data_IF_836144238537
#
_entry.id   IF_836144238537
#
_cell.length_a   1.000
_cell.length_b   1.000
_cell.length_c   1.000
_cell.angle_alpha   90.00
_cell.angle_beta   90.00
_cell.angle_gamma   90.00
#
_symmetry.space_group_name_H-M   'P 1'
#
loop_
_entity.id
_entity.type
_entity.pdbx_description
1 polymer ?
#
# COMPACT_ATOMS: atom_id res chain seq x y z
N UNK A 1 82.23 9.04 -7.49
CA UNK A 1 81.34 9.63 -7.31
C UNK A 1 80.01 9.36 -8.41
N UNK A 2 78.87 8.63 -8.50
CA UNK A 2 77.43 9.02 -9.04
C UNK A 2 76.70 9.17 -7.84
N UNK A 3 75.94 9.49 -7.06
CA UNK A 3 74.57 9.90 -6.78
C UNK A 3 73.65 9.34 -7.23
N UNK A 4 72.91 8.37 -6.67
CA UNK A 4 71.31 7.54 -7.73
C UNK A 4 70.28 8.43 -6.63
N UNK A 5 69.41 8.81 -7.38
CA UNK A 5 68.41 9.35 -7.36
C UNK A 5 67.45 7.92 -6.96
N UNK A 6 66.87 7.93 -5.88
CA UNK A 6 65.62 7.36 -5.99
C UNK A 6 64.27 7.94 -6.73
N UNK A 7 63.31 7.09 -7.58
CA UNK A 7 62.24 7.37 -8.11
C UNK A 7 61.39 6.84 -7.65
N UNK A 8 60.21 8.28 -7.26
CA UNK A 8 59.15 8.61 -6.23
C UNK A 8 58.31 7.81 -7.17
N UNK A 9 57.64 6.51 -6.35
CA UNK A 9 56.62 5.93 -6.90
C UNK A 9 55.37 6.02 -6.66
N UNK A 10 54.59 7.33 -6.99
CA UNK A 10 53.32 7.71 -6.45
C UNK A 10 52.84 6.15 -6.75
N UNK A 11 52.26 5.89 -5.39
CA UNK A 11 51.06 5.05 -5.23
C UNK A 11 49.88 5.17 -5.10
N UNK A 12 48.95 5.51 -6.46
CA UNK A 12 47.48 5.40 -6.56
C UNK A 12 46.84 4.96 -5.61
N UNK A 13 46.53 4.80 -4.93
CA UNK A 13 45.33 4.75 -3.84
C UNK A 13 44.16 4.62 -4.42
N UNK A 14 42.67 2.96 -4.58
CA UNK A 14 42.06 3.08 -5.04
C UNK A 14 41.09 3.73 -3.94
N UNK A 15 39.82 4.34 -4.17
CA UNK A 15 38.60 5.02 -3.28
C UNK A 15 38.58 3.93 -2.84
N UNK A 16 38.44 3.87 -1.70
CA UNK A 16 37.71 2.85 -0.65
C UNK A 16 35.72 3.46 -0.55
N UNK A 17 35.35 2.43 -1.69
CA UNK A 17 33.90 1.80 -1.47
C UNK A 17 33.96 1.70 -0.14
N UNK A 18 33.10 2.35 0.82
CA UNK A 18 32.48 2.30 2.25
C UNK A 18 31.48 1.39 1.47
N UNK A 19 31.51 0.15 1.86
CA UNK A 19 30.54 -0.91 1.95
C UNK A 19 29.76 -0.59 3.24
N UNK A 20 28.44 -0.02 2.97
CA UNK A 20 28.04 0.17 4.44
C UNK A 20 27.13 -0.89 4.47
N UNK A 21 27.65 -2.07 4.87
CA UNK A 21 27.20 -3.25 5.90
C UNK A 21 25.97 -3.12 6.44
N UNK A 22 24.59 -2.77 5.93
CA UNK A 22 23.33 -2.82 6.67
C UNK A 22 23.54 -4.25 7.35
N UNK A 23 24.05 -4.14 8.40
CA UNK A 23 23.76 -5.32 9.78
C UNK A 23 22.43 -5.11 10.18
N UNK A 24 21.99 -6.39 9.93
CA UNK A 24 20.29 -6.90 10.26
C UNK A 24 20.63 -6.22 11.79
N UNK A 25 20.12 -5.94 12.52
CA UNK A 25 20.22 -6.16 14.05
C UNK A 25 19.50 -7.23 14.71
N UNK A 26 19.88 -8.21 14.84
CA UNK A 26 19.15 -9.45 15.96
C UNK A 26 18.35 -8.89 17.54
N UNK A 27 17.09 -8.52 17.51
CA UNK A 27 16.96 -8.44 19.25
C UNK A 27 17.46 -10.12 20.06
N UNK A 28 17.68 -10.06 21.16
CA UNK A 28 17.41 -10.81 22.02
C UNK A 28 16.32 -11.88 22.03
N UNK A 29 15.03 -11.70 21.29
CA UNK A 29 14.46 -12.74 20.85
C UNK A 29 14.25 -13.40 19.82
N UNK A 30 15.60 -13.42 18.73
CA UNK A 30 15.43 -14.08 17.80
C UNK A 30 14.90 -13.61 16.66
N UNK A 31 14.08 -11.78 16.78
CA UNK A 31 13.68 -11.69 15.58
C UNK A 31 14.47 -10.51 14.47
N UNK A 32 15.00 -10.78 13.29
CA UNK A 32 14.87 -10.02 12.64
C UNK A 32 14.47 -8.68 12.02
N UNK A 33 15.06 -7.24 12.86
CA UNK A 33 14.33 -6.22 12.15
C UNK A 33 14.91 -6.00 11.19
N UNK A 34 13.96 -5.78 10.04
CA UNK A 34 14.59 -5.25 8.92
C UNK A 34 14.47 -3.97 8.62
N UNK A 35 15.09 -3.22 9.02
CA UNK A 35 14.91 -1.26 8.61
C UNK A 35 15.00 -1.39 7.01
N UNK A 36 13.66 -1.48 6.60
CA UNK A 36 13.69 -0.57 5.21
C UNK A 36 14.56 1.11 5.22
N UNK A 37 15.74 1.15 4.21
CA UNK A 37 15.99 2.48 4.04
C UNK A 37 14.92 3.26 3.55
N UNK A 38 14.81 4.49 3.63
CA UNK A 38 13.96 5.77 3.45
C UNK A 38 13.33 5.49 1.62
N UNK A 39 14.61 5.32 0.97
CA UNK A 39 14.15 5.09 -0.55
C UNK A 39 13.77 3.65 -0.66
N UNK A 40 13.62 2.76 0.01
CA UNK A 40 13.20 1.46 -0.34
C UNK A 40 11.65 1.87 0.41
N UNK A 41 11.47 2.67 1.26
CA UNK A 41 9.88 3.09 1.33
C UNK A 41 9.21 3.65 0.29
N UNK A 42 9.82 4.87 -0.16
CA UNK A 42 9.61 5.89 -1.29
C UNK A 42 9.27 4.91 -2.65
N UNK A 43 9.79 3.79 -2.92
CA UNK A 43 9.81 2.66 -4.33
C UNK A 43 8.55 1.96 -3.40
N UNK A 44 8.06 1.44 -2.68
CA UNK A 44 7.12 0.92 -2.10
C UNK A 44 6.26 1.53 -2.32
N UNK A 45 5.55 2.82 -2.11
CA UNK A 45 4.58 3.58 -1.96
C UNK A 45 4.18 3.94 -3.44
N UNK A 46 5.70 4.17 -4.27
CA UNK A 46 5.64 4.88 -5.24
C UNK A 46 4.95 3.83 -6.45
N UNK A 47 5.17 1.94 -6.17
CA UNK A 47 4.73 0.79 -6.74
C UNK A 47 3.37 0.85 -6.64
N UNK A 48 2.60 0.76 -5.17
CA UNK A 48 1.30 1.16 -4.70
C UNK A 48 0.64 2.19 -4.95
N UNK A 49 1.22 3.48 -5.69
CA UNK A 49 0.23 4.70 -6.35
C UNK A 49 0.73 3.94 -7.84
N UNK A 50 1.21 3.35 -8.33
CA UNK A 50 1.84 2.66 -9.65
C UNK A 50 0.38 1.51 -10.27
N UNK A 51 -0.09 0.76 -9.46
CA UNK A 51 -1.12 0.18 -9.28
C UNK A 51 -2.39 0.41 -9.05
N UNK A 52 -2.50 1.39 -7.96
CA UNK A 52 -4.08 2.63 -8.26
C UNK A 52 -3.87 3.06 -9.17
N UNK A 53 -3.38 3.82 -10.02
CA UNK A 53 -3.48 4.29 -11.39
C UNK A 53 -3.96 3.57 -12.79
N UNK A 54 -3.23 2.15 -12.20
CA UNK A 54 -3.86 0.53 -13.56
C UNK A 54 -4.80 0.48 -13.08
N UNK A 55 -5.43 0.54 -12.09
CA UNK A 55 -6.63 0.24 -11.46
C UNK A 55 -7.90 0.94 -11.88
N UNK A 56 -7.61 2.29 -11.78
CA UNK A 56 -8.54 3.11 -12.23
C UNK A 56 -8.27 3.98 -13.10
N UNK A 57 -7.79 3.19 -13.74
CA UNK A 57 -8.04 3.83 -15.63
C UNK A 57 -9.40 4.29 -15.79
N UNK A 58 -10.44 3.69 -16.14
CA UNK A 58 -11.25 3.26 -15.87
C UNK A 58 -12.08 4.51 -16.17
N UNK A 59 -12.37 4.66 -14.08
CA UNK A 59 -12.74 5.61 -13.56
C UNK A 59 -12.44 7.49 -14.10
N UNK A 60 -10.71 7.40 -14.33
CA UNK A 60 -10.18 8.48 -14.78
C UNK A 60 -10.78 8.84 -16.23
N UNK A 61 -11.35 7.71 -17.18
CA UNK A 61 -11.23 7.76 -18.55
C UNK A 61 -12.87 8.00 -18.77
N UNK A 62 -13.39 7.81 -17.61
CA UNK A 62 -14.96 7.94 -18.13
C UNK A 62 -15.12 9.60 -18.17
N UNK A 63 -16.76 9.41 -18.58
CA UNK A 63 -17.25 11.06 -18.59
C UNK A 63 -17.74 11.86 -17.45
N UNK A 64 -17.72 11.05 -16.37
CA UNK A 64 -18.28 11.56 -15.07
C UNK A 64 -17.63 12.85 -14.35
N UNK A 65 -18.30 13.69 -13.49
CA UNK A 65 -18.06 14.84 -12.99
C UNK A 65 -16.99 14.30 -11.76
N UNK A 66 -15.84 14.85 -11.66
CA UNK A 66 -14.52 14.63 -10.41
C UNK A 66 -14.83 14.09 -9.17
N UNK A 67 -15.77 14.57 -8.85
CA UNK A 67 -16.46 14.45 -7.57
C UNK A 67 -17.10 12.86 -7.40
N UNK A 68 -17.55 12.56 -8.36
CA UNK A 68 -18.28 11.43 -8.58
C UNK A 68 -16.83 10.57 -8.64
N UNK A 69 -16.24 11.02 -9.59
CA UNK A 69 -14.92 9.69 -9.92
C UNK A 69 -13.96 9.36 -8.43
N UNK A 70 -13.98 10.64 -7.43
CA UNK A 70 -13.18 10.93 -6.57
C UNK A 70 -13.79 9.49 -5.35
N UNK A 71 -15.40 9.89 -5.35
CA UNK A 71 -16.19 8.57 -4.58
C UNK A 71 -16.18 7.07 -5.14
N UNK A 72 -16.17 6.85 -6.29
CA UNK A 72 -16.13 5.96 -7.01
C UNK A 72 -14.58 4.82 -6.50
N UNK A 73 -13.61 5.68 -7.01
CA UNK A 73 -12.55 5.43 -6.30
C UNK A 73 -12.50 4.79 -4.88
N UNK A 74 -12.61 6.02 -3.84
CA UNK A 74 -12.58 5.69 -2.83
C UNK A 74 -13.56 4.14 -2.25
N UNK A 75 -14.30 4.10 -2.85
CA UNK A 75 -15.18 2.23 -2.91
C UNK A 75 -14.77 1.43 -2.71
N UNK A 76 -14.06 1.92 -4.14
CA UNK A 76 -13.01 0.58 -4.68
C UNK A 76 -11.57 0.25 -3.95
N UNK A 77 -11.49 1.39 -3.38
CA UNK A 77 -10.03 1.05 -2.30
C UNK A 77 -10.54 0.50 -0.96
N UNK A 78 -11.90 1.11 -0.72
CA UNK A 78 -12.64 0.31 0.56
C UNK A 78 -12.99 -1.45 0.55
N UNK A 79 -13.41 -1.60 -0.62
CA UNK A 79 -13.59 -2.76 -1.46
C UNK A 79 -12.31 -3.66 -0.86
N UNK A 80 -11.02 -2.91 -2.09
CA UNK A 80 -10.12 -3.87 -1.79
C UNK A 80 -9.53 -4.09 -0.10
N UNK A 81 -9.65 -2.95 0.62
CA UNK A 81 -9.07 -3.37 2.17
C UNK A 81 -9.97 -4.54 2.75
N UNK A 82 -11.57 -4.38 2.53
CA UNK A 82 -12.59 -4.93 3.20
C UNK A 82 -11.57 -6.69 2.46
N UNK A 83 -11.68 -6.96 0.99
CA UNK A 83 -10.95 -8.34 0.76
C UNK A 83 -9.66 -8.62 1.40
N UNK A 84 -8.76 -7.89 1.84
CA UNK A 84 -7.85 -8.28 2.44
C UNK A 84 -7.52 -8.56 3.87
N UNK A 85 -8.56 -7.79 4.68
CA UNK A 85 -9.07 -8.15 5.95
C UNK A 85 -9.73 -9.64 5.90
N UNK A 86 -10.75 -9.60 5.31
CA UNK A 86 -10.57 -10.85 4.84
C UNK A 86 -10.24 -12.27 4.18
N UNK A 87 -8.94 -11.98 4.01
CA UNK A 87 -7.83 -12.61 3.38
C UNK A 87 -7.26 -13.03 4.75
N UNK A 88 -7.02 -11.92 5.65
CA UNK A 88 -6.61 -11.89 6.88
C UNK A 88 -7.32 -12.28 7.99
N UNK A 89 -8.55 -12.47 7.91
CA UNK A 89 -9.17 -13.13 8.71
C UNK A 89 -9.33 -14.74 8.76
N UNK A 90 -9.01 -15.15 7.76
CA UNK A 90 -8.65 -16.58 7.07
C UNK A 90 -7.93 -17.23 7.18
N UNK A 91 -6.75 -16.55 7.25
CA UNK A 91 -4.99 -16.69 8.17
C UNK A 91 -5.26 -16.99 9.15
N UNK A 92 -5.09 -16.51 9.81
CA UNK A 92 -5.44 -16.10 11.24
C UNK A 92 -5.81 -17.65 11.59
N UNK A 93 -7.95 -17.85 11.04
CA UNK A 93 -8.28 -18.78 11.54
C UNK A 93 -7.39 -20.23 11.20
N UNK A 94 -7.10 -20.03 10.19
CA UNK A 94 -5.85 -21.56 9.68
C UNK A 94 -4.66 -21.54 10.09
N UNK A 95 -4.42 -20.51 11.16
CA UNK A 95 -2.60 -20.61 11.85
C UNK A 95 -2.98 -21.11 12.59
N UNK A 96 -1.79 -22.23 13.25
CA UNK A 96 -1.79 -23.23 14.80
C UNK A 96 -0.80 -23.05 15.14
N UNK A 97 0.07 -21.57 14.96
CA UNK A 97 1.27 -20.83 15.58
C UNK A 97 0.99 -20.09 16.74
N UNK A 98 -0.20 -19.39 16.45
CA UNK A 98 -0.54 -18.78 17.97
C UNK A 98 -1.70 -19.24 19.21
N UNK A 99 -1.14 -18.65 20.61
CA UNK A 99 -1.92 -19.21 21.43
C UNK A 99 -3.64 -19.01 21.34
N UNK A 100 -4.22 -19.70 21.47
CA UNK A 100 -5.81 -19.45 21.68
C UNK A 100 -6.06 -18.10 21.91
N UNK A 101 -5.27 -17.29 23.18
CA UNK A 101 -5.64 -15.93 23.88
C UNK A 101 -5.29 -15.20 22.50
N UNK A 102 -4.16 -15.17 22.01
CA UNK A 102 -3.51 -14.46 20.83
C UNK A 102 -4.69 -14.22 19.59
N UNK A 103 -4.81 -16.07 19.07
CA UNK A 103 -5.32 -16.00 18.23
C UNK A 103 -6.99 -15.07 18.24
N UNK A 104 -7.42 -15.47 19.57
CA UNK A 104 -8.71 -14.33 19.32
C UNK A 104 -8.64 -12.98 19.60
N UNK A 105 -7.84 -12.68 19.82
CA UNK A 105 -7.28 -10.98 19.93
C UNK A 105 -7.26 -10.28 18.59
N UNK A 106 -6.70 -11.01 17.44
CA UNK A 106 -6.33 -11.20 16.60
C UNK A 106 -7.50 -10.85 15.85
N UNK A 107 -8.26 -11.80 15.85
CA UNK A 107 -9.58 -11.96 15.46
C UNK A 107 -10.81 -11.18 15.74
N UNK A 108 -10.35 -10.76 17.00
CA UNK A 108 -11.47 -9.74 17.55
C UNK A 108 -11.08 -8.26 16.78
N UNK A 109 -9.88 -8.24 16.56
CA UNK A 109 -9.07 -6.51 16.20
C UNK A 109 -9.73 -6.68 14.34
N UNK A 110 -9.30 -7.80 13.87
CA UNK A 110 -9.59 -7.92 12.05
C UNK A 110 -11.04 -7.68 12.61
N UNK A 111 -12.36 -8.45 12.64
CA UNK A 111 -13.46 -8.35 12.97
C UNK A 111 -14.00 -6.87 13.26
N UNK A 112 -13.89 -6.27 14.19
CA UNK A 112 -13.68 -4.55 14.36
C UNK A 112 -13.65 -3.67 13.33
N UNK A 113 -11.99 -4.06 12.43
CA UNK A 113 -12.24 -3.55 11.37
C UNK A 113 -12.55 -3.77 10.09
N UNK A 114 -13.16 -4.90 9.91
CA UNK A 114 -14.29 -5.16 9.18
C UNK A 114 -15.25 -4.55 9.16
N UNK A 115 -15.54 -4.14 10.47
CA UNK A 115 -16.91 -3.44 10.39
C UNK A 115 -17.00 -1.74 10.53
N UNK A 116 -15.73 -1.03 10.94
CA UNK A 116 -15.36 -0.05 10.44
C UNK A 116 -15.41 0.15 8.58
N UNK A 117 -14.95 -0.87 7.91
CA UNK A 117 -14.69 -0.48 6.88
C UNK A 117 -15.84 -0.71 5.99
N UNK A 118 -17.00 -1.95 6.62
CA UNK A 118 -18.63 -1.93 5.56
C UNK A 118 -19.28 -0.47 6.40
N UNK A 119 -19.45 0.10 7.52
CA UNK A 119 -19.78 1.65 7.49
C UNK A 119 -19.10 2.56 7.16
N UNK A 120 -17.66 2.53 6.40
CA UNK A 120 -17.18 3.49 5.70
C UNK A 120 -17.75 3.54 4.20
N UNK A 121 -17.65 2.21 3.85
CA UNK A 121 -18.32 1.80 2.37
C UNK A 121 -20.00 2.50 2.42
N UNK A 122 -20.33 1.96 3.23
CA UNK A 122 -22.12 2.48 3.54
C UNK A 122 -22.31 4.01 3.38
N UNK A 123 -21.31 5.05 3.97
CA UNK A 123 -21.34 5.93 3.82
C UNK A 123 -20.45 6.46 2.43
N UNK A 124 -19.49 5.43 1.78
CA UNK A 124 -19.59 6.53 0.89
C UNK A 124 -20.77 6.34 -0.21
N UNK A 125 -21.31 5.06 -0.36
CA UNK A 125 -21.99 4.77 -1.14
C UNK A 125 -23.47 5.79 -1.00
N UNK A 126 -23.58 5.77 0.26
CA UNK A 126 -24.53 7.15 0.80
C UNK A 126 -24.33 8.42 0.32
N UNK A 127 -22.93 9.34 -0.02
CA UNK A 127 -22.27 9.91 -0.27
C UNK A 127 -22.74 10.12 -2.03
N UNK A 128 -22.76 8.99 -2.83
CA UNK A 128 -22.19 8.95 -3.86
C UNK A 128 -23.95 9.09 -4.67
N UNK A 129 -24.96 8.39 -4.27
CA UNK A 129 -25.96 8.73 -4.31
C UNK A 129 -26.91 10.40 -4.18
N UNK A 130 -25.90 10.80 -3.02
CA UNK A 130 -26.60 12.43 -2.69
C UNK A 130 -25.41 13.28 -3.69
N UNK A 131 -24.51 12.84 -3.82
CA UNK A 131 -23.81 13.70 -5.17
C UNK A 131 -24.45 13.59 -6.17
N UNK A 132 -24.91 12.56 -6.80
CA UNK A 132 -25.31 12.31 -7.97
C UNK A 132 -26.63 13.07 -8.10
N UNK A 133 -27.75 13.07 -6.99
CA UNK A 133 -29.15 13.49 -7.06
C UNK A 133 -28.60 15.35 -6.67
N UNK A 134 -27.21 15.54 -6.33
CA UNK A 134 -27.14 17.06 -6.23
C UNK A 134 -27.13 17.74 -7.43
N UNK A 135 -26.64 17.21 -8.02
CA UNK A 135 -25.77 17.77 -9.10
C UNK A 135 -26.63 17.19 -11.04
N UNK A 136 -28.35 16.59 -10.65
CA UNK A 136 -29.11 16.36 -11.22
C UNK A 136 -28.23 15.18 -12.44
N UNK A 137 -27.30 14.19 -12.18
CA UNK A 137 -27.13 13.56 -12.96
C UNK A 137 -28.02 12.31 -14.16
N UNK A 138 -27.50 12.58 -14.68
CA UNK A 138 -28.41 12.21 -15.93
C UNK A 138 -28.51 10.72 -16.12
N UNK A 139 -29.46 9.80 -17.02
CA UNK A 139 -29.87 8.53 -16.77
C UNK A 139 -29.00 7.73 -16.96
N UNK A 140 -28.08 7.78 -18.19
CA UNK A 140 -27.11 7.29 -18.71
C UNK A 140 -25.69 7.32 -18.09
N UNK A 141 -25.34 8.71 -17.53
CA UNK A 141 -23.87 8.68 -16.74
C UNK A 141 -24.55 8.14 -15.00
N UNK A 142 -25.57 7.85 -14.81
CA UNK A 142 -26.16 7.11 -13.43
C UNK A 142 -25.54 5.24 -14.08
N UNK A 143 -26.38 5.07 -15.10
CA UNK A 143 -25.90 3.64 -15.72
C UNK A 143 -24.24 3.38 -15.65
N UNK A 144 -22.76 4.60 -16.11
CA UNK A 144 -21.63 4.88 -16.05
C UNK A 144 -21.01 4.06 -14.63
N UNK A 145 -21.85 4.87 -13.56
CA UNK A 145 -21.78 5.01 -12.19
C UNK A 145 -21.64 3.43 -11.69
N UNK A 146 -23.14 2.82 -12.25
CA UNK A 146 -23.20 1.50 -11.66
C UNK A 146 -22.16 0.30 -12.60
N UNK A 147 -21.78 0.40 -13.41
CA UNK A 147 -20.87 -0.71 -14.36
C UNK A 147 -19.60 -0.01 -13.63
N UNK A 148 -19.39 0.95 -13.26
CA UNK A 148 -17.80 1.24 -12.37
C UNK A 148 -17.66 0.59 -11.41
N UNK A 149 -18.69 0.54 -10.57
CA UNK A 149 -19.23 -0.14 -9.25
C UNK A 149 -19.14 -1.75 -9.06
N UNK A 150 -19.22 -2.25 -10.20
CA UNK A 150 -19.70 -3.44 -10.78
C UNK A 150 -18.06 -3.86 -10.75
N UNK A 151 -17.09 -3.39 -11.63
CA UNK A 151 -15.71 -3.57 -12.58
C UNK A 151 -14.99 -3.43 -11.23
#
# INVERSE_FOLDING_TARGET
>A
MPVAEPLNATAMTPPVVSEQEESGSIDSSGRIKVHLSPMGKDLSLTSQQAQKKGRDKDIDSSSLPDGIKDILKRIRDLKEQIQQKLMELQRIQASNKSSEAEKKQELDRVQSELNSLNGALSSAHAMLNKVMDDIELDGDARMEVGDLLMA
#
